data_IF_550145963134
#
_entry.id   IF_550145963134
#
_cell.length_a   1.000
_cell.length_b   1.000
_cell.length_c   1.000
_cell.angle_alpha   90.00
_cell.angle_beta   90.00
_cell.angle_gamma   90.00
#
_symmetry.space_group_name_H-M   'P 1'
#
loop_
_entity.id
_entity.type
_entity.pdbx_description
1 polymer ?
#
# COMPACT_ATOMS: atom_id res chain seq x y z
N UNK A 1 48.15 14.80 41.58
CA UNK A 1 47.91 13.33 41.49
C UNK A 1 46.92 13.65 40.57
N UNK A 2 46.63 13.78 39.19
CA UNK A 2 45.59 13.80 38.32
C UNK A 2 46.10 13.09 37.02
N UNK A 3 46.83 12.72 36.74
CA UNK A 3 47.39 11.75 35.04
C UNK A 3 47.33 10.61 35.15
N UNK A 4 47.42 9.46 36.07
CA UNK A 4 47.16 8.22 35.81
C UNK A 4 45.90 6.92 35.51
N UNK A 5 44.72 8.21 35.88
CA UNK A 5 43.73 7.46 35.74
C UNK A 5 42.89 7.87 34.27
N UNK A 6 43.37 8.69 33.65
CA UNK A 6 42.76 9.23 32.38
C UNK A 6 42.38 7.96 31.28
N UNK A 7 43.52 7.36 31.37
CA UNK A 7 43.72 5.63 30.35
C UNK A 7 42.12 4.80 31.11
N UNK A 8 42.11 4.66 32.11
CA UNK A 8 40.83 3.91 32.74
C UNK A 8 39.65 4.37 32.05
N UNK A 9 39.61 6.07 32.54
CA UNK A 9 38.33 6.88 32.06
C UNK A 9 38.05 6.65 30.71
N UNK A 10 39.06 6.75 30.04
CA UNK A 10 39.28 6.50 28.30
C UNK A 10 38.47 4.95 27.72
N UNK A 11 39.44 3.97 28.36
CA UNK A 11 38.85 2.50 28.40
C UNK A 11 37.44 2.25 28.56
N UNK A 12 36.82 3.07 29.96
CA UNK A 12 35.67 3.12 30.20
C UNK A 12 34.49 3.81 29.41
N UNK A 13 34.62 4.73 28.96
CA UNK A 13 34.23 5.92 28.25
C UNK A 13 34.00 4.36 26.88
N UNK A 14 35.01 4.12 26.04
CA UNK A 14 35.15 2.90 24.82
C UNK A 14 34.13 2.02 24.92
N UNK A 15 34.28 1.56 25.95
CA UNK A 15 33.74 0.49 26.45
C UNK A 15 32.22 0.55 26.69
N UNK A 16 31.76 1.56 27.43
CA UNK A 16 30.12 2.00 27.13
C UNK A 16 29.65 2.83 25.99
N UNK A 17 30.59 3.35 25.29
CA UNK A 17 29.98 3.92 23.75
C UNK A 17 30.09 2.23 22.97
N UNK A 18 30.73 1.49 22.69
CA UNK A 18 30.77 0.34 22.30
C UNK A 18 29.69 -0.32 22.66
N UNK A 19 29.40 -0.71 23.64
CA UNK A 19 27.46 -1.32 24.45
C UNK A 19 26.76 -0.64 23.67
N UNK A 20 26.30 1.17 23.78
CA UNK A 20 25.65 1.75 23.76
C UNK A 20 25.51 1.59 22.08
N UNK A 21 26.45 1.56 21.05
CA UNK A 21 26.41 1.27 19.48
C UNK A 21 25.63 -0.13 19.14
N UNK A 22 26.46 -0.96 19.47
CA UNK A 22 26.20 -2.27 19.28
C UNK A 22 24.29 -2.45 20.07
N UNK A 23 23.89 -2.00 21.02
CA UNK A 23 22.50 -2.41 21.30
C UNK A 23 21.58 -1.09 20.59
N UNK A 24 21.98 0.11 20.21
CA UNK A 24 21.13 0.88 19.88
C UNK A 24 21.03 0.74 18.45
N UNK A 25 22.53 0.84 17.79
CA UNK A 25 21.85 0.97 15.80
C UNK A 25 21.36 -0.45 15.59
N UNK A 26 21.26 -1.79 16.28
CA UNK A 26 20.58 -2.60 15.54
C UNK A 26 18.37 -2.41 15.67
N UNK A 27 19.01 -1.92 17.15
CA UNK A 27 17.39 -1.23 17.84
C UNK A 27 16.99 -0.10 16.29
N UNK A 28 17.73 0.78 16.13
CA UNK A 28 17.20 2.04 15.30
C UNK A 28 16.93 1.21 13.64
N UNK A 29 17.96 0.42 13.59
CA UNK A 29 18.18 -0.30 12.14
C UNK A 29 16.53 -1.21 12.04
N UNK A 30 16.01 -2.06 12.89
CA UNK A 30 14.59 -2.64 13.22
C UNK A 30 13.91 -1.71 13.05
N UNK A 31 13.44 -0.75 14.07
CA UNK A 31 12.86 0.56 13.93
C UNK A 31 12.48 0.87 12.57
N UNK A 32 13.59 1.85 11.52
CA UNK A 32 13.18 2.10 10.48
C UNK A 32 13.09 1.37 9.21
N UNK A 33 13.06 -0.26 9.35
CA UNK A 33 12.82 -1.46 8.39
C UNK A 33 10.97 -1.27 8.77
N UNK A 34 10.64 -1.04 10.03
CA UNK A 34 9.66 -1.47 10.63
C UNK A 34 8.75 -0.53 9.81
N UNK A 35 9.16 0.77 10.00
CA UNK A 35 8.64 2.16 9.63
C UNK A 35 8.73 2.31 8.52
N UNK A 36 9.58 1.68 7.42
CA UNK A 36 9.29 2.12 5.67
C UNK A 36 8.26 1.13 5.23
N UNK A 37 8.34 -0.61 5.93
CA UNK A 37 7.20 -1.29 5.81
C UNK A 37 6.26 -0.73 5.92
N UNK A 38 5.82 -0.47 6.86
CA UNK A 38 4.15 -0.09 7.15
C UNK A 38 3.69 1.18 6.25
N UNK A 39 4.80 2.72 6.12
CA UNK A 39 4.83 3.28 5.28
C UNK A 39 4.08 2.57 3.80
N UNK A 40 4.50 1.66 3.21
CA UNK A 40 4.57 0.85 1.98
C UNK A 40 2.83 0.34 2.34
N UNK A 41 2.71 -0.80 3.42
CA UNK A 41 1.32 -0.74 3.33
C UNK A 41 0.71 -0.08 3.36
N UNK A 42 0.65 1.00 4.32
CA UNK A 42 -0.30 2.21 4.53
C UNK A 42 -0.70 3.35 2.95
N UNK A 43 0.56 3.06 2.30
CA UNK A 43 0.03 3.43 0.48
C UNK A 43 -0.90 2.42 0.17
N UNK A 44 0.03 1.49 0.21
CA UNK A 44 -1.16 0.41 -0.37
C UNK A 44 -2.90 0.16 -0.47
N UNK A 45 -3.39 0.75 1.27
CA UNK A 45 -4.36 0.41 1.68
C UNK A 45 -4.97 1.91 1.16
N UNK A 46 -4.15 2.95 1.10
CA UNK A 46 -4.52 4.47 0.75
C UNK A 46 -5.31 4.04 -1.10
N UNK A 47 -3.96 3.80 -1.68
CA UNK A 47 -4.01 3.40 -3.39
C UNK A 47 -5.15 2.43 -3.43
N UNK A 48 -6.12 1.37 -2.81
CA UNK A 48 -7.06 0.52 -2.70
C UNK A 48 -8.11 1.46 -2.25
N UNK A 49 -8.29 2.04 -1.48
CA UNK A 49 -9.81 2.83 -0.83
C UNK A 49 -9.57 3.82 -1.75
N UNK A 50 -8.56 4.83 -2.61
CA UNK A 50 -8.94 5.79 -3.67
C UNK A 50 -9.62 5.02 -4.50
N UNK A 51 -9.41 3.73 -5.24
CA UNK A 51 -9.73 3.21 -6.57
C UNK A 51 -11.39 2.47 -5.69
N UNK A 52 -11.45 2.44 -4.69
CA UNK A 52 -12.84 1.88 -4.24
C UNK A 52 -13.61 3.68 -4.34
N UNK A 53 -13.22 4.33 -3.77
CA UNK A 53 -14.11 5.55 -4.31
C UNK A 53 -14.60 6.13 -4.83
N UNK A 54 -13.17 6.05 -6.11
CA UNK A 54 -13.38 6.75 -7.51
C UNK A 54 -14.93 5.39 -8.02
N UNK A 55 -14.58 4.78 -7.84
CA UNK A 55 -15.52 4.07 -8.04
C UNK A 55 -16.94 3.85 -7.86
N UNK A 56 -17.08 4.08 -6.36
CA UNK A 56 -18.21 4.93 -5.73
C UNK A 56 -18.60 5.97 -6.04
N UNK A 57 -18.16 6.77 -5.93
CA UNK A 57 -17.95 8.55 -6.82
C UNK A 57 -18.72 8.46 -8.05
N UNK A 58 -18.73 7.49 -9.03
CA UNK A 58 -18.78 7.32 -10.35
C UNK A 58 -19.82 8.11 -10.83
N UNK A 59 -20.57 8.86 -11.49
CA UNK A 59 -22.04 9.54 -11.71
C UNK A 59 -21.75 9.88 -13.30
N UNK A 60 -22.64 9.31 -14.08
CA UNK A 60 -22.72 9.45 -15.96
C UNK A 60 -22.11 11.08 -15.89
N UNK A 61 -22.66 12.40 -15.09
CA UNK A 61 -22.79 13.37 -15.69
C UNK A 61 -21.57 13.66 -15.30
N UNK A 62 -20.68 13.44 -13.86
CA UNK A 62 -19.93 14.26 -13.08
C UNK A 62 -18.66 13.72 -13.25
N UNK A 63 -18.68 12.60 -13.95
CA UNK A 63 -17.47 11.86 -13.32
C UNK A 63 -16.47 11.51 -14.42
N UNK A 64 -16.16 12.37 -15.54
CA UNK A 64 -15.96 12.28 -16.86
C UNK A 64 -13.68 12.28 -16.56
N UNK A 65 -13.69 12.57 -15.78
CA UNK A 65 -12.21 13.30 -15.04
C UNK A 65 -11.94 12.20 -14.26
N UNK A 66 -12.60 11.29 -13.72
CA UNK A 66 -12.07 10.09 -12.63
C UNK A 66 -11.37 9.38 -13.31
N UNK A 67 -10.20 9.04 -13.07
CA UNK A 67 -9.10 8.15 -13.46
C UNK A 67 -8.63 6.85 -12.00
N UNK A 68 -7.81 5.86 -12.67
CA UNK A 68 -7.35 5.09 -11.64
C UNK A 68 -5.96 4.97 -12.46
N UNK A 69 -5.01 5.23 -12.15
CA UNK A 69 -3.39 5.61 -12.83
C UNK A 69 -4.34 6.37 -14.64
N UNK A 70 -4.07 5.96 -15.42
CA UNK A 70 -4.52 5.67 -16.64
C UNK A 70 -5.48 5.54 -17.29
N UNK A 71 -6.22 5.02 -17.10
CA UNK A 71 -7.44 4.90 -17.17
C UNK A 71 -8.87 5.49 -16.57
N UNK A 72 -9.75 5.43 -17.63
CA UNK A 72 -11.28 5.85 -16.81
C UNK A 72 -11.88 5.03 -16.40
N UNK A 73 -12.49 5.86 -15.35
CA UNK A 73 -13.20 5.39 -14.47
C UNK A 73 -14.62 4.88 -15.22
N UNK A 74 -15.16 5.46 -16.08
CA UNK A 74 -16.34 5.40 -16.80
C UNK A 74 -15.64 4.02 -17.95
N UNK A 75 -14.48 3.87 -18.23
CA UNK A 75 -14.36 2.74 -19.09
C UNK A 75 -14.66 1.30 -18.42
N UNK A 76 -13.87 1.53 -17.08
CA UNK A 76 -14.14 0.45 -16.40
C UNK A 76 -15.60 -0.20 -15.78
N UNK A 77 -16.55 1.08 -15.78
CA UNK A 77 -18.02 0.52 -15.49
C UNK A 77 -18.33 -0.10 -16.39
N UNK A 78 -18.07 0.66 -17.75
CA UNK A 78 -18.60 0.02 -18.82
C UNK A 78 -18.76 -1.68 -18.91
N UNK A 79 -17.54 -1.52 -18.53
CA UNK A 79 -16.90 -3.14 -18.35
C UNK A 79 -17.94 -4.10 -17.22
N UNK A 80 -17.95 -3.42 -16.36
CA UNK A 80 -18.44 -4.21 -15.32
C UNK A 80 -20.09 -4.35 -15.43
N UNK A 81 -21.03 -3.04 -16.29
CA UNK A 81 -22.17 -3.39 -16.82
C UNK A 81 -22.19 -4.53 -17.93
N UNK A 82 -21.36 -4.71 -18.82
CA UNK A 82 -21.20 -6.26 -19.96
C UNK A 82 -21.25 -7.09 -19.12
N UNK A 83 -20.48 -7.29 -17.88
CA UNK A 83 -20.26 -8.67 -17.41
C UNK A 83 -20.21 -9.23 -15.85
N UNK A 84 -20.90 -9.92 -15.97
CA UNK A 84 -21.31 -10.64 -14.32
C UNK A 84 -20.10 -10.11 -13.93
N UNK A 85 -18.96 -11.27 -14.49
CA UNK A 85 -17.60 -11.27 -13.02
C UNK A 85 -16.67 -11.08 -14.18
N UNK A 86 -16.48 -10.08 -13.67
CA UNK A 86 -14.71 -9.04 -14.44
C UNK A 86 -13.32 -8.90 -13.50
N UNK A 87 -12.39 -9.49 -14.33
CA UNK A 87 -10.80 -9.13 -13.77
C UNK A 87 -10.30 -8.28 -14.28
N UNK A 88 -10.11 -6.90 -13.94
CA UNK A 88 -9.13 -5.99 -14.84
C UNK A 88 -7.98 -5.93 -14.18
N UNK A 89 -6.68 -5.85 -14.74
CA UNK A 89 -5.21 -5.64 -13.92
C UNK A 89 -4.70 -4.68 -14.54
N UNK A 90 -4.34 -3.58 -13.43
CA UNK A 90 -3.38 -2.77 -14.22
C UNK A 90 -1.89 -2.66 -13.70
N UNK A 91 -0.71 -2.93 -14.32
CA UNK A 91 0.11 -3.38 -13.86
C UNK A 91 0.97 -2.81 -14.83
N UNK A 92 0.90 -1.49 -15.30
CA UNK A 92 2.07 -1.04 -16.16
C UNK A 92 3.30 -0.75 -15.39
N UNK A 93 4.27 -0.91 -16.50
CA UNK A 93 5.55 0.11 -16.34
C UNK A 93 4.93 1.34 -15.90
N UNK A 94 5.54 1.83 -14.51
CA UNK A 94 5.58 3.00 -13.74
C UNK A 94 4.65 3.67 -13.01
N UNK A 95 3.33 2.69 -12.99
CA UNK A 95 2.32 2.51 -11.52
C UNK A 95 3.11 2.25 -10.56
N UNK A 96 3.18 2.98 -9.58
CA UNK A 96 3.62 2.51 -7.82
C UNK A 96 3.28 1.56 -7.74
N UNK A 97 1.89 0.69 -7.75
CA UNK A 97 1.86 -0.05 -7.09
C UNK A 97 0.60 -1.40 -8.02
N UNK A 98 1.02 -2.65 -8.67
CA UNK A 98 0.04 -3.01 -9.64
C UNK A 98 -1.25 -3.39 -8.76
N UNK A 99 -2.41 -3.61 -9.60
CA UNK A 99 -3.12 -3.41 -8.81
C UNK A 99 -4.64 -4.66 -9.79
N UNK A 100 -5.06 -5.15 -8.94
CA UNK A 100 -5.74 -6.28 -9.65
C UNK A 100 -7.57 -5.59 -9.47
N UNK A 101 -8.18 -4.89 -9.87
CA UNK A 101 -9.94 -4.90 -9.79
C UNK A 101 -10.95 -6.40 -10.16
N UNK A 102 -11.64 -6.61 -9.28
CA UNK A 102 -12.56 -7.92 -9.52
C UNK A 102 -14.14 -7.37 -8.79
N UNK A 103 -15.19 -7.51 -10.02
CA UNK A 103 -16.28 -7.38 -10.12
C UNK A 103 -17.14 -8.78 -10.98
N UNK A 104 -17.96 -8.95 -9.19
CA UNK A 104 -18.99 -10.25 -9.17
C UNK A 104 -20.11 -9.45 -9.25
N UNK A 105 -21.33 -9.91 -9.72
CA UNK A 105 -22.77 -9.65 -9.63
C UNK A 105 -23.07 -10.38 -8.47
N UNK A 106 -23.83 -9.70 -7.27
CA UNK A 106 -24.44 -10.55 -6.11
C UNK A 106 -25.81 -10.79 -6.10
N UNK A 107 -26.66 -9.47 -6.99
CA UNK A 107 -27.63 -9.73 -6.87
C UNK A 107 -28.38 -8.70 -8.61
N UNK A 108 -29.54 -8.87 -8.56
CA UNK A 108 -29.55 -7.67 -9.69
C UNK A 108 -29.27 -6.21 -9.63
N UNK A 109 -29.51 -6.21 -8.45
CA UNK A 109 -29.07 -4.51 -7.49
C UNK A 109 -27.50 -3.98 -6.95
N UNK A 110 -27.09 -5.18 -6.61
CA UNK A 110 -25.62 -4.71 -6.16
C UNK A 110 -24.45 -5.51 -6.93
N UNK A 111 -23.40 -4.95 -6.81
CA UNK A 111 -21.94 -5.41 -7.43
C UNK A 111 -20.91 -5.56 -6.32
N UNK A 112 -20.60 -6.72 -6.05
CA UNK A 112 -19.57 -6.80 -4.82
C UNK A 112 -17.91 -6.28 -6.06
N UNK A 113 -17.27 -5.44 -5.54
CA UNK A 113 -15.52 -5.01 -6.22
C UNK A 113 -14.76 -5.70 -5.00
N UNK A 114 -13.77 -6.00 -5.77
CA UNK A 114 -12.84 -6.32 -4.26
C UNK A 114 -11.51 -5.83 -5.24
N UNK A 115 -10.76 -4.92 -4.88
CA UNK A 115 -9.51 -3.86 -4.99
C UNK A 115 -8.31 -4.93 -4.35
N UNK A 116 -7.33 -5.21 -5.25
CA UNK A 116 -5.67 -5.83 -4.80
C UNK A 116 -5.41 -5.35 -5.40
N UNK A 117 -3.97 -4.94 -4.33
CA UNK A 117 -3.08 -3.87 -4.27
C UNK A 117 -1.90 -4.49 -3.94
N UNK A 118 -1.05 -4.63 -5.26
CA UNK A 118 0.28 -5.57 -5.22
C UNK A 118 1.29 -4.74 -4.28
N UNK A 119 2.38 -5.48 -3.74
CA UNK A 119 3.62 -4.42 -3.79
C UNK A 119 4.34 -5.25 -4.70
N UNK A 120 5.19 -4.23 -5.15
CA UNK A 120 6.67 -4.68 -6.36
C UNK A 120 7.59 -5.48 -5.92
N UNK A 121 7.62 -4.99 -4.50
CA UNK A 121 9.33 -5.84 -4.50
C UNK A 121 9.13 -6.81 -3.26
N UNK A 122 7.49 -7.21 -2.90
CA UNK A 122 7.71 -8.24 -2.15
C UNK A 122 6.81 -9.40 -2.70
N UNK A 123 6.86 -9.63 -3.95
CA UNK A 123 5.87 -10.47 -4.72
C UNK A 123 4.04 -10.51 -4.78
N UNK A 124 3.69 -11.66 -5.38
CA UNK A 124 2.33 -11.53 -4.85
C UNK A 124 2.06 -12.25 -3.74
N UNK A 125 2.69 -12.31 -2.44
CA UNK A 125 1.92 -12.63 -1.55
C UNK A 125 1.89 -11.62 -0.47
N UNK A 126 2.33 -10.48 -0.81
CA UNK A 126 2.20 -8.94 0.27
C UNK A 126 1.43 -8.12 -0.82
N UNK A 127 0.05 -8.22 -0.30
CA UNK A 127 -0.79 -7.01 -0.94
C UNK A 127 -1.90 -7.38 0.07
N UNK A 128 -2.49 -6.27 -0.71
CA UNK A 128 -3.94 -5.49 0.42
C UNK A 128 -5.51 -5.79 -0.39
N UNK A 129 -5.86 -6.23 -0.09
CA UNK A 129 -7.49 -6.30 -0.65
C UNK A 129 -8.36 -6.15 -0.09
N UNK A 130 -9.09 -4.87 -0.37
CA UNK A 130 -10.35 -3.90 -0.14
C UNK A 130 -11.59 -4.56 -0.65
N UNK A 131 -12.66 -4.94 -0.17
CA UNK A 131 -13.81 -5.73 -0.59
C UNK A 131 -14.76 -4.63 -0.09
N UNK A 132 -15.53 -4.19 -1.14
CA UNK A 132 -16.81 -3.37 -1.35
C UNK A 132 -17.87 -3.74 -1.98
N UNK A 133 -19.04 -3.51 -1.28
CA UNK A 133 -20.27 -3.69 -1.78
C UNK A 133 -21.10 -2.28 -2.42
N UNK A 134 -21.04 -2.40 -3.57
CA UNK A 134 -22.07 -1.30 -4.11
C UNK A 134 -23.17 -1.36 -5.39
N UNK A 135 -24.67 -0.52 -5.08
CA UNK A 135 -25.35 -0.80 -5.83
C UNK A 135 -24.99 -0.82 -7.19
N UNK A 136 -25.52 -0.88 -8.49
CA UNK A 136 -25.37 -1.27 -9.62
C UNK A 136 -25.56 0.17 -10.20
N UNK A 137 -24.70 0.55 -11.51
CA UNK A 137 -24.59 2.02 -11.71
C UNK A 137 -25.42 1.53 -13.44
#
# INVERSE_FOLDING_TARGET
MKRGFTLIEVIMGLFLLGLITVSVLPIANGAFYNLSKQKTRYNMIYTGEMVVERIKAFDCETSKELFVYDVEIGQLIEEFRGNDYIEISLDKEGYDYPIKIIKENKSDSLWKIAVIVYNKDGGKSDSVELKAYLPKK
#
